data_IF_486439547296
#
_entry.id   IF_486439547296
#
_cell.length_a   1.000
_cell.length_b   1.000
_cell.length_c   1.000
_cell.angle_alpha   90.00
_cell.angle_beta   90.00
_cell.angle_gamma   90.00
#
_symmetry.space_group_name_H-M   'P 1'
#
loop_
_entity.id
_entity.type
_entity.pdbx_description
1 polymer ?
#
# COMPACT_ATOMS: atom_id res chain seq x y z
N UNK A 1 -7.68 -11.16 -16.52
CA UNK A 1 -6.59 -10.92 -16.17
C UNK A 1 -5.12 -12.09 -15.54
N UNK A 2 -5.64 -11.08 -13.70
CA UNK A 2 -4.88 -11.87 -13.32
C UNK A 2 -4.79 -13.72 -12.91
N UNK A 3 -6.00 -13.72 -12.78
CA UNK A 3 -6.38 -15.52 -12.71
C UNK A 3 -5.84 -16.48 -13.73
N UNK A 4 -5.61 -15.68 -14.63
CA UNK A 4 -5.18 -16.17 -15.94
C UNK A 4 -3.48 -16.02 -15.93
N UNK A 5 -2.87 -15.57 -16.03
CA UNK A 5 -2.09 -15.44 -15.57
C UNK A 5 -0.93 -16.48 -14.43
N UNK A 6 -2.00 -16.31 -13.55
CA UNK A 6 -1.35 -17.00 -12.21
C UNK A 6 -1.57 -18.87 -12.73
N UNK A 7 -3.16 -19.14 -13.75
CA UNK A 7 -2.95 -20.76 -14.28
C UNK A 7 -1.57 -20.90 -15.41
N UNK A 8 -1.59 -19.63 -16.06
CA UNK A 8 -0.34 -19.73 -17.20
C UNK A 8 0.93 -20.41 -15.95
N UNK A 9 0.98 -19.39 -15.42
CA UNK A 9 2.34 -19.46 -14.11
C UNK A 9 2.24 -21.47 -13.52
N UNK A 10 1.47 -21.56 -12.67
CA UNK A 10 1.20 -22.98 -12.95
C UNK A 10 1.61 -24.23 -13.66
N UNK A 11 0.65 -23.67 -15.06
CA UNK A 11 0.69 -24.47 -15.94
C UNK A 11 2.34 -24.88 -16.48
N UNK A 12 2.89 -23.53 -16.42
CA UNK A 12 4.11 -23.61 -16.89
C UNK A 12 5.59 -24.06 -16.20
N UNK A 13 5.17 -24.19 -14.73
CA UNK A 13 6.44 -24.67 -13.80
C UNK A 13 5.96 -25.70 -13.03
N UNK A 14 4.62 -26.25 -13.16
CA UNK A 14 4.08 -27.20 -12.52
C UNK A 14 3.71 -26.62 -11.04
N UNK A 15 1.75 -27.73 -10.68
CA UNK A 15 1.63 -27.09 -9.75
C UNK A 15 1.84 -27.99 -8.33
N UNK A 16 2.93 -28.47 -8.35
CA UNK A 16 4.23 -29.08 -7.37
C UNK A 16 4.99 -27.52 -7.06
N UNK A 17 5.14 -26.69 -7.85
CA UNK A 17 6.67 -26.03 -7.91
C UNK A 17 5.80 -24.32 -7.47
N UNK A 18 4.41 -24.04 -7.64
CA UNK A 18 3.72 -22.86 -7.49
C UNK A 18 3.04 -23.10 -5.98
N UNK A 19 3.17 -21.94 -5.12
CA UNK A 19 2.11 -21.39 -4.11
C UNK A 19 2.28 -20.36 -3.74
N UNK A 20 0.93 -19.87 -3.35
CA UNK A 20 0.81 -18.94 -2.65
C UNK A 20 0.70 -18.60 -1.49
N UNK A 21 1.27 -17.37 -0.85
CA UNK A 21 1.87 -16.63 0.29
C UNK A 21 0.27 -17.02 1.65
N UNK A 22 0.86 -17.60 2.23
CA UNK A 22 -0.58 -17.33 3.48
C UNK A 22 -0.25 -15.76 4.20
N UNK A 23 -1.16 -15.37 4.78
CA UNK A 23 -1.26 -14.25 6.11
C UNK A 23 -1.97 -14.68 7.12
N UNK A 24 -1.32 -14.23 8.25
CA UNK A 24 -1.65 -14.29 9.53
C UNK A 24 -2.37 -13.18 9.72
N UNK A 25 -3.77 -13.28 10.05
CA UNK A 25 -4.34 -12.29 10.44
C UNK A 25 -4.60 -12.56 12.44
N UNK A 26 -3.78 -11.30 12.61
CA UNK A 26 -3.61 -10.91 14.22
C UNK A 26 -4.72 -10.08 14.76
N UNK A 27 -4.99 -10.60 15.98
CA UNK A 27 -6.32 -9.68 16.99
C UNK A 27 -5.23 -8.33 16.95
N UNK A 28 -5.99 -7.59 16.54
CA UNK A 28 -5.34 -6.18 16.52
C UNK A 28 -6.45 -5.42 18.17
N UNK A 29 -5.60 -4.07 18.15
CA UNK A 29 -6.60 -3.37 19.52
C UNK A 29 -7.90 -3.52 19.66
N UNK A 30 -8.48 -2.83 18.84
CA UNK A 30 -9.71 -2.94 18.48
C UNK A 30 -10.43 -4.33 18.66
N UNK A 31 -10.30 -5.10 17.56
CA UNK A 31 -10.20 -6.23 17.58
C UNK A 31 -10.62 -7.16 18.53
N UNK A 32 -9.48 -7.19 19.38
CA UNK A 32 -9.28 -7.75 21.24
C UNK A 32 -10.19 -7.54 21.63
N UNK A 33 -10.49 -6.61 21.76
CA UNK A 33 -11.39 -5.35 23.00
C UNK A 33 -12.96 -5.69 22.18
N UNK A 34 -13.23 -6.40 20.94
CA UNK A 34 -14.64 -6.40 20.79
C UNK A 34 -15.05 -8.23 20.93
N UNK A 35 -13.68 -9.10 20.10
CA UNK A 35 -13.75 -10.69 20.55
C UNK A 35 -14.27 -10.93 22.27
N UNK A 36 -13.18 -9.91 22.83
CA UNK A 36 -13.47 -10.35 24.36
C UNK A 36 -14.69 -10.00 25.30
N UNK A 37 -15.05 -8.82 24.98
CA UNK A 37 -16.46 -8.14 25.46
C UNK A 37 -17.84 -9.50 24.22
N UNK A 38 -17.71 -9.71 23.41
CA UNK A 38 -18.72 -10.63 23.00
C UNK A 38 -18.44 -12.32 23.74
N UNK A 39 -17.94 -12.58 24.28
CA UNK A 39 -17.49 -13.76 24.39
C UNK A 39 -17.58 -13.58 26.03
N UNK A 40 -17.69 -12.60 27.14
CA UNK A 40 -17.35 -12.42 28.41
C UNK A 40 -19.25 -11.76 28.44
N UNK A 41 -19.72 -11.57 26.99
CA UNK A 41 -21.22 -11.00 27.57
C UNK A 41 -21.31 -9.06 27.37
N UNK A 42 -20.02 -8.83 27.37
CA UNK A 42 -20.59 -7.48 27.70
C UNK A 42 -20.99 -6.64 26.71
N UNK A 43 -22.08 -5.34 27.62
CA UNK A 43 -23.07 -4.90 26.78
C UNK A 43 -22.15 -4.72 24.63
N UNK A 44 -23.07 -4.09 23.97
CA UNK A 44 -22.37 -3.93 22.77
C UNK A 44 -21.67 -2.58 22.88
N UNK A 45 -22.76 -1.80 23.03
CA UNK A 45 -22.70 -0.24 23.70
C UNK A 45 -21.25 0.08 24.41
N UNK A 46 -21.09 -0.36 25.40
CA UNK A 46 -20.23 -0.87 26.07
C UNK A 46 -18.57 -0.57 25.32
N UNK A 47 -18.74 -1.35 24.00
CA UNK A 47 -17.68 -2.68 23.87
C UNK A 47 -17.34 -1.39 22.64
N UNK A 48 -18.55 -0.84 21.87
CA UNK A 48 -18.22 0.17 21.31
C UNK A 48 -17.62 1.72 21.61
N UNK A 49 -17.67 1.43 23.13
CA UNK A 49 -17.56 2.75 24.11
C UNK A 49 -15.75 2.89 23.88
N UNK A 50 -15.49 1.28 24.60
CA UNK A 50 -14.45 0.72 24.51
C UNK A 50 -13.28 1.29 23.04
N UNK A 51 -13.86 0.83 22.08
CA UNK A 51 -13.04 0.60 20.64
C UNK A 51 -13.11 2.44 20.29
N UNK A 52 -13.97 2.99 20.72
CA UNK A 52 -13.88 4.53 20.20
C UNK A 52 -13.10 5.39 21.11
N UNK A 53 -12.61 4.81 22.19
CA UNK A 53 -11.53 5.62 23.25
C UNK A 53 -10.20 5.24 22.30
N UNK A 54 -9.69 3.75 21.53
CA UNK A 54 -8.40 3.58 20.85
C UNK A 54 -8.28 4.63 19.90
N UNK A 55 -6.93 5.52 20.67
CA UNK A 55 -6.96 6.55 19.13
C UNK A 55 -6.41 5.64 17.93
N UNK A 56 -6.51 6.35 16.79
CA UNK A 56 -5.87 6.08 15.15
C UNK A 56 -4.26 6.15 15.27
N UNK A 57 -3.44 6.97 16.11
CA UNK A 57 -1.95 7.11 16.81
C UNK A 57 -2.16 7.51 17.85
N UNK A 58 -0.76 6.94 18.29
CA UNK A 58 0.14 7.14 19.75
C UNK A 58 1.14 7.91 18.98
N UNK A 59 1.31 9.23 19.55
CA UNK A 59 3.06 9.80 19.31
C UNK A 59 3.94 9.00 19.65
N UNK A 60 4.97 8.94 18.73
CA UNK A 60 6.22 7.94 19.22
C UNK A 60 5.97 6.94 19.64
N UNK A 61 4.82 5.99 19.94
CA UNK A 61 4.87 5.06 20.14
C UNK A 61 3.71 3.81 19.24
N UNK A 62 4.48 2.63 19.28
CA UNK A 62 3.05 1.53 18.77
C UNK A 62 1.88 1.51 18.98
N UNK A 63 0.92 1.61 17.89
CA UNK A 63 -0.15 1.69 18.54
C UNK A 63 -0.79 -0.24 19.34
N UNK A 64 -0.85 -0.33 20.59
CA UNK A 64 -1.28 -1.12 21.24
C UNK A 64 -2.02 -0.77 22.54
N UNK A 65 -2.95 -2.04 22.94
CA UNK A 65 -3.53 -2.14 23.77
C UNK A 65 -3.27 -1.18 25.05
N UNK A 66 -1.77 -1.46 25.59
CA UNK A 66 -1.17 -1.09 26.82
C UNK A 66 -0.73 0.35 26.53
N UNK A 67 -0.30 0.56 25.50
CA UNK A 67 0.08 2.59 25.09
C UNK A 67 -1.27 2.93 24.95
N UNK A 68 -2.16 2.47 24.44
CA UNK A 68 -3.14 3.07 24.48
C UNK A 68 -4.46 3.34 26.05
N UNK A 69 -3.70 2.79 26.60
CA UNK A 69 -4.66 2.47 27.88
C UNK A 69 -3.92 3.59 29.11
N UNK A 70 -2.10 3.46 28.48
CA UNK A 70 -1.19 4.67 29.19
C UNK A 70 -1.55 5.92 28.60
N UNK A 71 -1.95 6.02 27.54
CA UNK A 71 -1.89 7.62 26.99
C UNK A 71 -3.52 7.91 26.94
N UNK A 72 -4.77 6.88 27.17
CA UNK A 72 -6.29 7.96 27.44
C UNK A 72 -6.70 7.03 29.17
N UNK A 73 -6.70 8.75 29.91
CA UNK A 73 -7.10 8.48 31.01
C UNK A 73 -8.66 7.33 31.11
N UNK A 74 -9.60 7.61 30.36
CA UNK A 74 -10.85 6.79 30.10
C UNK A 74 -10.53 5.47 29.68
N UNK A 75 -9.45 4.99 29.49
CA UNK A 75 -9.12 3.58 29.59
C UNK A 75 -8.77 3.08 30.30
N UNK A 76 -7.37 4.03 31.29
CA UNK A 76 -6.96 3.54 32.23
C UNK A 76 -8.18 3.24 33.49
N UNK A 77 -9.02 4.38 33.97
CA UNK A 77 -10.73 4.09 34.15
C UNK A 77 -11.36 2.90 34.00
N UNK A 78 -11.07 2.22 33.06
CA UNK A 78 -11.94 1.17 31.97
C UNK A 78 -10.97 -0.04 32.74
N UNK A 79 -9.67 -0.23 32.95
CA UNK A 79 -8.25 -1.15 33.53
C UNK A 79 -8.76 -1.36 35.12
N UNK A 80 -9.02 -0.35 36.01
CA UNK A 80 -9.05 0.13 36.68
C UNK A 80 -10.63 -0.15 37.64
N UNK A 81 -11.39 -0.36 36.78
CA UNK A 81 -12.84 -0.37 36.95
C UNK A 81 -13.48 -1.42 38.27
N UNK A 82 -14.07 -1.03 38.96
CA UNK A 82 -15.14 -1.93 39.80
C UNK A 82 -15.97 -2.92 39.63
N UNK A 83 -16.48 -2.53 37.97
CA UNK A 83 -17.40 -3.62 37.78
C UNK A 83 -16.17 -4.92 36.98
N UNK A 84 -16.28 -6.04 37.16
CA UNK A 84 -15.74 -7.19 36.98
C UNK A 84 -15.95 -6.75 35.33
N UNK A 85 -16.52 -7.03 34.54
CA UNK A 85 -16.99 -7.31 33.34
C UNK A 85 -16.45 -6.68 32.28
N UNK A 86 -16.24 -5.31 33.23
CA UNK A 86 -15.55 -4.31 32.20
C UNK A 86 -14.19 -4.32 32.59
N UNK A 87 -13.26 -4.90 33.88
CA UNK A 87 -12.26 -4.73 34.11
C UNK A 87 -11.39 -6.11 32.94
N UNK A 88 -12.59 -6.46 33.47
CA UNK A 88 -11.48 -8.51 32.82
C UNK A 88 -11.82 -8.45 31.20
N UNK A 89 -12.50 -7.55 30.62
CA UNK A 89 -12.97 -7.35 29.58
C UNK A 89 -11.34 -6.95 28.79
N UNK A 90 -10.56 -5.37 29.43
CA UNK A 90 -9.91 -4.95 29.17
C UNK A 90 -8.54 -5.98 29.96
N UNK A 91 -8.84 -6.56 30.11
CA UNK A 91 -7.71 -7.72 30.81
C UNK A 91 -7.51 -8.59 29.93
N UNK A 92 -8.14 -9.16 29.40
CA UNK A 92 -8.02 -10.53 28.79
C UNK A 92 -7.40 -9.91 27.04
N UNK A 93 -8.72 -8.66 26.64
CA UNK A 93 -7.89 -8.06 25.37
C UNK A 93 -6.29 -7.79 25.26
N UNK A 94 -5.66 -7.22 26.43
CA UNK A 94 -4.46 -7.51 26.45
C UNK A 94 -3.74 -8.61 26.55
N UNK A 95 -3.80 -9.95 27.08
CA UNK A 95 -3.46 -10.99 26.69
C UNK A 95 -3.48 -11.76 25.51
N UNK A 96 -4.50 -10.90 24.94
CA UNK A 96 -5.21 -11.49 23.59
C UNK A 96 -4.43 -10.94 22.69
N UNK A 97 -4.42 -9.57 22.76
CA UNK A 97 -3.71 -8.61 21.15
C UNK A 97 -2.79 -9.28 20.85
N UNK A 98 -2.31 -8.93 19.66
CA UNK A 98 -1.15 -9.59 18.35
C UNK A 98 -1.12 -11.20 18.80
N UNK A 99 -2.10 -12.23 19.26
CA UNK A 99 -1.82 -13.13 19.03
C UNK A 99 -2.94 -13.94 17.22
N UNK A 100 -2.39 -14.71 16.82
CA UNK A 100 -3.12 -14.89 15.66
C UNK A 100 -4.65 -15.89 15.75
N UNK A 101 -5.32 -14.77 14.97
CA UNK A 101 -6.57 -15.17 14.95
C UNK A 101 -7.06 -15.94 13.72
N UNK A 102 -6.42 -16.23 12.50
CA UNK A 102 -7.05 -16.53 11.41
C UNK A 102 -5.91 -16.54 10.42
N UNK A 103 -6.34 -17.36 9.46
CA UNK A 103 -5.13 -17.22 8.23
C UNK A 103 -5.90 -16.59 7.15
N UNK A 104 -5.15 -16.42 5.93
CA UNK A 104 -5.81 -15.79 4.80
C UNK A 104 -4.24 -16.43 3.60
N UNK A 105 -4.72 -15.91 2.52
CA UNK A 105 -3.80 -15.74 1.05
C UNK A 105 -3.24 -14.57 0.64
N UNK A 106 -2.30 -14.39 1.00
CA UNK A 106 -1.99 -12.87 0.23
C UNK A 106 -2.24 -12.85 -1.20
N UNK A 107 -2.33 -11.09 -1.27
CA UNK A 107 -3.44 -10.52 -2.52
C UNK A 107 -2.68 -11.10 -3.83
N UNK A 108 -1.40 -10.88 -3.65
CA UNK A 108 -0.69 -10.51 -4.76
C UNK A 108 0.60 -11.75 -4.55
N UNK A 109 1.41 -11.71 -3.68
CA UNK A 109 2.71 -12.69 -3.84
C UNK A 109 2.31 -14.28 -3.55
N UNK A 110 3.03 -14.78 -4.84
CA UNK A 110 3.31 -15.82 -5.39
C UNK A 110 4.63 -17.21 -5.54
N UNK A 111 4.98 -17.94 -4.99
CA UNK A 111 6.31 -18.32 -4.54
C UNK A 111 6.27 -19.35 -5.38
N UNK A 112 7.14 -18.93 -6.73
CA UNK A 112 7.53 -20.22 -8.12
C UNK A 112 9.10 -20.95 -7.69
N UNK A 113 8.96 -22.11 -7.18
CA UNK A 113 10.27 -23.06 -7.26
C UNK A 113 10.68 -23.77 -8.11
N UNK A 114 12.38 -23.61 -8.31
CA UNK A 114 12.74 -25.17 -9.05
C UNK A 114 12.70 -26.27 -8.62
N UNK A 115 12.21 -26.43 -7.82
CA UNK A 115 11.81 -28.09 -7.00
C UNK A 115 10.44 -28.12 -6.92
N UNK A 116 10.62 -29.43 -6.22
CA UNK A 116 8.70 -29.31 -4.86
C UNK A 116 9.12 -28.24 -4.03
N UNK A 117 7.77 -27.66 -3.82
CA UNK A 117 8.32 -26.32 -2.73
C UNK A 117 8.01 -27.28 -1.51
N UNK A 118 7.37 -28.18 -1.18
CA UNK A 118 7.40 -28.82 -0.04
C UNK A 118 8.88 -29.92 0.32
N UNK A 119 9.59 -29.31 0.07
CA UNK A 119 11.35 -29.59 -0.46
C UNK A 119 11.74 -28.04 0.57
N UNK A 120 11.12 -27.42 0.83
CA UNK A 120 11.74 -25.72 0.72
C UNK A 120 10.98 -25.35 2.38
N UNK A 121 9.44 -25.71 2.06
CA UNK A 121 8.78 -24.89 3.44
C UNK A 121 7.57 -25.73 3.32
N UNK A 122 6.40 -26.29 4.20
CA UNK A 122 6.06 -26.81 4.94
C UNK A 122 4.47 -26.09 3.91
N UNK A 123 3.52 -26.60 3.27
CA UNK A 123 2.72 -26.27 2.89
C UNK A 123 0.69 -26.80 3.20
N UNK A 124 -0.16 -25.89 2.65
CA UNK A 124 -1.06 -26.08 2.85
C UNK A 124 -1.95 -26.24 1.89
N UNK A 125 -3.55 -27.04 1.51
CA UNK A 125 -4.21 -26.09 0.50
C UNK A 125 -5.08 -24.97 0.76
N UNK A 126 -5.46 -24.00 0.46
CA UNK A 126 -6.71 -22.94 0.31
C UNK A 126 -7.75 -22.60 -0.89
N UNK A 127 -8.87 -23.06 -0.53
CA UNK A 127 -9.71 -22.73 -1.94
C UNK A 127 -9.81 -21.05 -2.46
N UNK A 128 -9.70 -21.08 -4.08
CA UNK A 128 -9.21 -20.22 -4.90
C UNK A 128 -10.93 -19.35 -4.83
N UNK A 129 -11.16 -18.24 -4.29
CA UNK A 129 -12.86 -17.79 -4.34
C UNK A 129 -13.14 -17.20 -5.30
N UNK A 130 -12.80 -17.10 -6.91
CA UNK A 130 -12.43 -17.50 -8.14
C UNK A 130 -13.17 -18.86 -8.52
N UNK A 131 -12.43 -19.62 -8.09
CA UNK A 131 -12.68 -20.84 -8.98
C UNK A 131 -13.26 -21.85 -8.40
N UNK A 132 -12.97 -21.85 -7.06
CA UNK A 132 -13.73 -22.70 -6.07
C UNK A 132 -12.51 -23.86 -5.70
N UNK A 133 -11.34 -23.76 -6.85
CA UNK A 133 -10.39 -25.36 -7.02
C UNK A 133 -9.42 -25.17 -5.66
N UNK A 134 -8.62 -26.02 -5.23
CA UNK A 134 -7.51 -26.12 -4.34
C UNK A 134 -6.61 -25.44 -4.82
N UNK A 135 -6.04 -24.65 -4.06
CA UNK A 135 -4.55 -24.07 -4.41
C UNK A 135 -3.47 -24.47 -3.17
N UNK A 136 -2.47 -24.16 -3.43
CA UNK A 136 -0.94 -24.51 -2.42
C UNK A 136 -1.06 -23.00 -1.94
N UNK A 137 -0.71 -23.15 -0.98
CA UNK A 137 -0.69 -22.27 0.05
C UNK A 137 0.88 -21.96 1.41
N UNK A 138 1.89 -21.63 0.79
CA UNK A 138 2.73 -21.44 2.18
C UNK A 138 1.94 -21.54 3.37
N UNK A 139 3.06 -22.10 4.33
CA UNK A 139 2.66 -21.90 6.09
C UNK A 139 3.90 -21.26 6.44
N UNK A 140 4.34 -20.86 6.11
CA UNK A 140 5.84 -19.55 6.00
C UNK A 140 5.15 -18.17 5.41
N UNK A 141 5.02 -17.10 6.23
CA UNK A 141 4.07 -15.76 5.61
C UNK A 141 5.30 -15.46 4.75
N UNK A 142 4.98 -13.94 4.27
CA UNK A 142 6.18 -13.18 3.27
C UNK A 142 7.31 -12.81 3.71
N UNK A 143 7.09 -12.34 5.04
CA UNK A 143 8.40 -11.94 6.12
C UNK A 143 9.37 -12.79 6.51
N UNK A 144 8.94 -14.05 6.06
CA UNK A 144 9.56 -15.16 6.43
C UNK A 144 10.28 -16.26 5.30
N UNK A 145 9.79 -16.03 4.31
CA UNK A 145 10.03 -17.00 3.02
C UNK A 145 11.08 -16.46 2.09
N UNK A 146 11.45 -15.18 2.58
CA UNK A 146 12.84 -15.14 1.56
C UNK A 146 14.13 -15.48 2.63
N UNK A 147 14.23 -15.97 3.83
CA UNK A 147 15.31 -16.14 4.65
C UNK A 147 15.34 -17.83 4.54
N UNK A 148 13.88 -18.21 3.59
CA UNK A 148 14.13 -20.03 3.11
C UNK A 148 15.23 -20.38 1.68
N UNK A 149 15.21 -18.92 1.40
CA UNK A 149 15.62 -18.68 0.01
C UNK A 149 15.09 -19.01 -1.30
N UNK A 150 13.52 -18.80 -1.13
CA UNK A 150 11.99 -18.29 -2.18
C UNK A 150 12.41 -17.06 -2.11
N UNK A 151 12.00 -16.87 -3.55
CA UNK A 151 11.81 -15.39 -4.05
C UNK A 151 10.34 -15.25 -4.15
N UNK A 152 9.56 -14.29 -3.31
CA UNK A 152 8.40 -13.75 -3.60
C UNK A 152 8.19 -12.93 -4.95
N UNK A 153 7.59 -13.38 -5.90
CA UNK A 153 6.92 -12.79 -7.00
C UNK A 153 5.75 -12.15 -6.50
N UNK A 154 4.96 -10.82 -6.69
CA UNK A 154 4.15 -10.04 -6.98
C UNK A 154 3.13 -10.32 -8.19
N UNK A 155 2.12 -10.62 -8.19
CA UNK A 155 1.01 -10.54 -9.33
C UNK A 155 -0.15 -9.97 -8.91
N UNK A 156 -0.12 -8.39 -8.93
CA UNK A 156 -1.09 -7.70 -8.71
C UNK A 156 -1.53 -6.95 -9.87
N UNK A 157 -2.96 -7.00 -10.17
CA UNK A 157 -4.15 -6.34 -10.86
C UNK A 157 -4.52 -4.65 -10.47
N UNK A 158 -4.47 -4.21 -11.67
CA UNK A 158 -5.28 -2.98 -11.74
C UNK A 158 -6.81 -2.87 -12.55
N UNK A 159 -7.78 -2.49 -11.68
CA UNK A 159 -8.80 -2.52 -12.39
C UNK A 159 -9.42 -1.36 -13.51
N UNK A 160 -8.61 -0.58 -13.11
CA UNK A 160 -8.24 0.58 -14.32
C UNK A 160 -7.45 0.04 -15.58
N UNK A 161 -6.95 -0.30 -15.79
CA UNK A 161 -6.38 -1.28 -17.22
C UNK A 161 -6.87 -1.83 -17.51
N UNK A 162 -8.23 -3.00 -16.85
CA UNK A 162 -9.28 -3.06 -17.69
C UNK A 162 -10.52 -2.12 -18.39
N UNK A 163 -10.28 -1.61 -17.66
CA UNK A 163 -11.50 -0.25 -18.17
C UNK A 163 -10.96 0.21 -19.12
N UNK A 164 -9.91 1.24 -19.18
CA UNK A 164 -9.08 0.69 -20.27
C UNK A 164 -9.36 0.14 -21.40
N UNK A 165 -8.54 -1.13 -21.38
CA UNK A 165 -9.02 -2.29 -22.54
C UNK A 165 -10.38 -2.07 -23.13
N UNK A 166 -11.68 -2.28 -22.23
CA UNK A 166 -12.81 -2.41 -22.67
C UNK A 166 -13.06 -1.22 -23.62
N UNK A 167 -12.70 0.05 -23.01
CA UNK A 167 -13.11 1.50 -23.59
C UNK A 167 -12.28 0.86 -25.13
N UNK A 168 -11.10 1.02 -24.88
CA UNK A 168 -10.43 0.42 -26.24
C UNK A 168 -10.95 -0.08 -27.30
N UNK A 169 -11.46 -1.76 -26.90
CA UNK A 169 -12.82 -2.70 -27.33
C UNK A 169 -13.77 -2.25 -27.85
N UNK A 170 -14.42 -1.05 -27.46
CA UNK A 170 -15.35 -0.52 -27.80
C UNK A 170 -15.68 0.83 -28.88
N UNK A 171 -14.37 1.60 -28.88
CA UNK A 171 -14.16 2.53 -29.24
C UNK A 171 -13.71 1.87 -30.99
N UNK A 172 -12.84 0.75 -30.78
CA UNK A 172 -12.22 0.06 -32.12
C UNK A 172 -13.97 -0.22 -33.32
N UNK A 173 -14.89 -0.68 -32.90
CA UNK A 173 -16.11 -0.83 -33.34
C UNK A 173 -16.70 0.38 -34.19
N UNK A 174 -16.31 1.43 -34.01
CA UNK A 174 -16.43 2.54 -34.85
C UNK A 174 -15.00 3.30 -35.31
N UNK A 175 -13.86 2.69 -34.54
CA UNK A 175 -12.95 3.19 -35.52
C UNK A 175 -11.59 2.39 -35.25
N UNK A 176 -11.52 1.17 -35.78
CA UNK A 176 -11.00 0.18 -36.17
C UNK A 176 -9.43 0.07 -35.89
N UNK A 177 -8.53 1.42 -36.08
CA UNK A 177 -7.44 1.54 -35.97
C UNK A 177 -7.50 2.53 -34.88
N UNK A 178 -7.98 2.72 -33.73
CA UNK A 178 -7.54 3.11 -33.08
C UNK A 178 -6.67 1.83 -31.49
N UNK A 179 -5.46 3.15 -30.89
CA UNK A 179 -5.41 2.06 -30.13
C UNK A 179 -4.77 3.28 -29.10
N UNK A 180 -5.09 2.83 -27.91
CA UNK A 180 -4.08 3.88 -26.61
C UNK A 180 -3.11 4.13 -26.52
N UNK A 181 -2.18 3.66 -26.96
CA UNK A 181 -1.03 3.07 -27.31
C UNK A 181 -0.49 4.45 -28.11
N UNK A 182 -0.89 5.00 -29.00
CA UNK A 182 -0.99 6.36 -29.59
C UNK A 182 -1.87 7.30 -29.52
N UNK A 183 -2.44 7.36 -27.94
CA UNK A 183 -2.71 8.35 -27.35
C UNK A 183 -1.62 9.80 -27.50
N UNK A 184 -1.83 11.28 -27.87
CA UNK A 184 -0.85 11.58 -27.39
C UNK A 184 -0.98 12.25 -26.17
N UNK A 185 0.19 12.19 -25.20
CA UNK A 185 0.89 12.73 -24.05
C UNK A 185 0.88 14.16 -23.64
N UNK A 186 1.19 14.67 -24.97
CA UNK A 186 1.19 16.18 -24.54
C UNK A 186 -0.25 17.46 -25.48
N UNK A 187 -1.05 16.71 -25.04
CA UNK A 187 -2.38 17.02 -25.08
C UNK A 187 -2.94 18.26 -24.14
N UNK A 188 -2.60 19.76 -24.38
CA UNK A 188 -3.06 20.99 -23.59
C UNK A 188 -4.12 21.04 -22.80
N UNK A 189 -5.04 20.55 -23.56
CA UNK A 189 -6.44 20.43 -22.91
C UNK A 189 -6.64 19.38 -21.88
N UNK A 190 -5.80 18.40 -21.54
CA UNK A 190 -5.56 17.40 -20.59
C UNK A 190 -4.94 18.08 -19.40
N UNK A 191 -4.17 18.55 -19.30
CA UNK A 191 -3.39 19.75 -18.25
C UNK A 191 -4.24 20.30 -17.90
N UNK A 192 -4.46 21.38 -18.69
CA UNK A 192 -5.06 22.64 -18.20
C UNK A 192 -6.30 21.77 -17.50
N UNK A 193 -7.16 21.07 -17.77
CA UNK A 193 -8.69 20.18 -17.14
C UNK A 193 -7.72 19.85 -15.69
N UNK A 194 -6.84 19.04 -16.04
CA UNK A 194 -5.96 18.77 -14.29
C UNK A 194 -5.75 20.19 -13.39
N UNK A 195 -5.09 20.59 -14.05
CA UNK A 195 -4.51 22.34 -13.17
C UNK A 195 -5.78 22.90 -12.74
N UNK A 196 -7.04 22.89 -13.58
CA UNK A 196 -7.97 23.67 -12.69
C UNK A 196 -9.03 22.53 -11.73
N UNK A 197 -8.20 21.55 -11.20
CA UNK A 197 -8.83 20.54 -10.69
C UNK A 197 -9.82 19.53 -10.41
N UNK A 198 -10.54 19.46 -11.59
CA UNK A 198 -11.36 18.33 -12.65
C UNK A 198 -10.66 16.80 -12.37
N UNK A 199 -10.16 16.72 -11.48
CA UNK A 199 -9.38 15.23 -11.25
C UNK A 199 -10.62 13.93 -10.75
N UNK A 200 -11.58 14.35 -10.82
CA UNK A 200 -12.85 13.46 -10.19
C UNK A 200 -12.54 11.79 -11.63
N UNK A 201 -12.43 10.55 -11.19
CA UNK A 201 -12.38 9.74 -12.17
C UNK A 201 -11.24 9.75 -12.50
N UNK A 202 -9.88 10.56 -12.56
CA UNK A 202 -9.04 10.41 -12.91
C UNK A 202 -8.14 9.41 -11.60
N UNK A 203 -7.13 8.35 -12.14
CA UNK A 203 -6.50 7.57 -11.24
C UNK A 203 -5.77 8.32 -10.21
N UNK A 204 -5.35 8.01 -9.02
CA UNK A 204 -4.11 8.35 -8.24
C UNK A 204 -4.49 10.20 -7.96
N UNK A 205 -5.40 10.50 -8.76
CA UNK A 205 -5.06 11.95 -8.49
C UNK A 205 -6.72 12.38 -7.95
N UNK A 206 -7.59 11.37 -7.74
CA UNK A 206 -9.28 11.70 -7.46
C UNK A 206 -9.42 12.36 -5.76
N UNK A 207 -7.92 12.56 -4.80
CA UNK A 207 -8.35 13.06 -3.03
C UNK A 207 -8.24 14.10 -3.50
N UNK A 208 -8.67 15.11 -2.40
CA UNK A 208 -8.93 16.62 -2.16
C UNK A 208 -7.14 16.93 -2.12
N UNK A 209 -6.35 16.03 -1.06
CA UNK A 209 -4.80 16.65 -1.04
C UNK A 209 -4.03 16.50 -2.45
N UNK A 210 -4.16 15.62 -2.70
CA UNK A 210 -3.17 15.81 -4.30
C UNK A 210 -3.90 16.34 -5.42
N UNK A 211 -5.22 16.81 -5.35
CA UNK A 211 -5.86 17.76 -6.43
C UNK A 211 -5.73 18.91 -5.90
N UNK A 212 -5.61 19.21 -4.95
CA UNK A 212 -4.64 20.59 -4.29
C UNK A 212 -3.30 21.25 -5.07
N UNK A 213 -2.64 19.67 -4.53
CA UNK A 213 -1.16 19.74 -5.15
C UNK A 213 -1.05 20.04 -6.84
N UNK A 214 -2.03 19.11 -7.59
CA UNK A 214 -2.18 19.34 -8.86
C UNK A 214 -2.72 20.61 -9.29
N UNK A 215 -3.47 21.30 -8.87
CA UNK A 215 -3.97 22.55 -9.09
C UNK A 215 -3.13 23.66 -8.73
N UNK A 216 -2.03 23.63 -7.51
CA UNK A 216 -0.66 24.35 -7.48
C UNK A 216 0.14 24.41 -8.20
N UNK A 217 0.34 23.72 -8.95
CA UNK A 217 1.75 22.82 -9.40
C UNK A 217 1.33 23.03 -11.25
N UNK A 218 0.24 23.18 -11.58
CA UNK A 218 -0.82 23.06 -13.29
C UNK A 218 0.13 22.56 -14.19
N UNK A 219 -0.05 21.24 -13.92
CA UNK A 219 1.11 20.30 -14.86
C UNK A 219 0.98 20.48 -16.28
N UNK A 220 1.94 20.46 -16.99
CA UNK A 220 1.59 20.78 -18.51
C UNK A 220 3.07 19.32 -19.55
N UNK A 221 2.84 18.30 -18.88
CA UNK A 221 3.66 17.40 -19.75
C UNK A 221 3.49 16.51 -18.24
N UNK A 222 3.69 14.78 -18.73
CA UNK A 222 3.59 13.63 -17.77
C UNK A 222 4.56 13.18 -16.24
N UNK A 223 5.78 14.59 -17.28
CA UNK A 223 6.67 14.30 -15.91
C UNK A 223 6.19 14.89 -15.23
N UNK A 224 5.56 16.33 -14.78
CA UNK A 224 5.05 16.95 -14.02
C UNK A 224 3.58 16.06 -13.15
N UNK A 225 2.86 15.59 -13.56
CA UNK A 225 1.90 14.49 -12.64
C UNK A 225 3.03 12.98 -12.35
N UNK A 226 3.94 12.55 -12.91
CA UNK A 226 4.77 11.62 -12.61
C UNK A 226 5.64 12.54 -11.35
N UNK A 227 5.87 13.27 -10.96
CA UNK A 227 6.66 14.33 -9.57
C UNK A 227 5.23 14.43 -9.07
N UNK A 228 4.38 14.71 -8.95
CA UNK A 228 3.01 15.04 -8.14
C UNK A 228 2.72 13.74 -7.34
N UNK A 229 2.63 12.31 -8.24
CA UNK A 229 2.41 10.58 -7.90
C UNK A 229 3.57 10.19 -7.18
N UNK A 230 4.85 10.77 -6.97
CA UNK A 230 6.09 10.64 -6.58
C UNK A 230 6.18 11.27 -5.28
N UNK A 231 6.06 12.94 -5.36
CA UNK A 231 5.65 13.57 -3.96
C UNK A 231 4.73 13.29 -2.67
N UNK A 232 3.53 12.68 -3.26
CA UNK A 232 2.46 12.67 -2.46
C UNK A 232 2.74 11.30 -1.56
N UNK A 233 3.73 11.52 -1.03
CA UNK A 233 3.81 10.60 -0.40
C UNK A 233 4.54 10.68 1.22
N UNK A 234 4.04 9.89 2.26
CA UNK A 234 4.94 10.08 3.03
C UNK A 234 6.22 10.27 3.18
N UNK A 235 6.91 11.06 3.75
CA UNK A 235 8.37 11.30 3.42
C UNK A 235 8.27 12.41 2.73
N UNK A 236 8.34 12.58 1.22
CA UNK A 236 8.57 13.22 0.19
C UNK A 236 7.51 14.54 0.47
N UNK A 237 6.47 14.44 0.82
CA UNK A 237 5.29 15.16 0.94
C UNK A 237 5.77 16.34 1.21
N UNK A 238 6.68 16.95 2.70
CA UNK A 238 7.03 18.20 3.33
C UNK A 238 8.14 19.03 1.97
N UNK A 239 8.31 18.00 0.89
CA UNK A 239 8.88 18.62 -0.64
C UNK A 239 8.27 19.77 -1.22
N UNK A 240 6.79 19.06 -1.46
CA UNK A 240 6.08 19.52 -2.40
C UNK A 240 5.94 21.09 -2.25
N UNK A 241 5.88 22.05 -1.16
CA UNK A 241 5.88 23.63 -1.55
C UNK A 241 7.27 23.78 -2.41
N UNK A 242 8.27 23.29 -2.00
CA UNK A 242 9.72 24.12 -2.57
C UNK A 242 9.49 23.34 -4.11
N UNK A 243 8.97 22.43 -4.36
CA UNK A 243 9.08 21.63 -5.58
C UNK A 243 7.88 22.34 -6.93
N UNK A 244 6.90 23.14 -5.83
CA UNK A 244 5.84 24.07 -6.99
C UNK A 244 6.90 25.23 -6.85
N UNK A 245 7.40 26.09 -5.76
CA UNK A 245 8.22 26.84 -6.24
C UNK A 245 9.05 26.99 -7.41
N UNK A 246 10.12 26.15 -7.33
CA UNK A 246 11.01 26.44 -8.09
C UNK A 246 10.45 25.69 -9.28
N UNK A 247 9.59 24.50 -9.97
CA UNK A 247 8.77 24.72 -10.84
C UNK A 247 8.74 26.08 -11.40
N UNK A 248 7.74 26.55 -10.79
CA UNK A 248 7.01 28.17 -11.83
C UNK A 248 8.26 29.09 -11.40
N UNK A 249 9.63 28.61 -10.53
CA UNK A 249 10.42 30.32 -10.36
C UNK A 249 11.91 29.20 -10.57
N UNK A 250 12.28 28.57 -11.80
CA UNK A 250 13.68 27.92 -11.74
C UNK A 250 14.57 29.02 -11.30
N UNK A 251 14.84 30.16 -11.33
CA UNK A 251 15.97 31.08 -10.67
C UNK A 251 15.97 30.85 -9.37
N UNK A 252 15.56 30.06 -8.75
CA UNK A 252 15.23 30.00 -6.98
C UNK A 252 15.47 28.35 -7.21
N UNK A 253 15.77 27.66 -7.97
CA UNK A 253 16.80 26.43 -7.81
C UNK A 253 17.88 26.74 -6.98
N UNK A 254 18.43 25.68 -6.17
CA UNK A 254 19.78 25.85 -5.28
C UNK A 254 19.97 24.58 -5.27
N UNK A 255 21.35 23.90 -5.36
CA UNK A 255 22.32 22.87 -4.69
C UNK A 255 23.23 23.05 -3.92
N UNK A 256 22.69 22.20 -2.95
CA UNK A 256 24.17 21.75 -1.49
C UNK A 256 25.31 21.75 -2.37
N UNK A 257 25.28 21.13 -3.42
CA UNK A 257 26.47 20.95 -3.87
C UNK A 257 26.99 20.83 -5.25
N UNK A 258 27.85 21.31 -5.95
CA UNK A 258 27.83 21.12 -7.46
C UNK A 258 27.64 19.83 -8.60
N UNK A 259 27.92 18.65 -7.76
CA UNK A 259 27.84 17.32 -8.33
C UNK A 259 26.25 16.84 -8.19
N UNK A 260 25.29 18.13 -7.62
CA UNK A 260 24.05 17.72 -7.03
C UNK A 260 22.98 18.13 -8.50
N UNK A 261 23.59 19.19 -9.53
CA UNK A 261 22.87 19.85 -10.31
C UNK A 261 22.54 18.79 -11.27
N UNK A 262 23.71 17.91 -11.80
CA UNK A 262 23.32 16.82 -13.26
C UNK A 262 21.59 15.92 -12.65
N UNK A 263 22.06 15.59 -11.35
CA UNK A 263 20.60 14.47 -11.17
C UNK A 263 19.72 14.89 -10.83
N UNK A 264 19.61 16.28 -10.05
CA UNK A 264 18.70 16.95 -9.40
C UNK A 264 17.67 18.05 -10.29
N UNK A 265 18.42 18.46 -11.31
CA UNK A 265 18.10 19.34 -12.32
C UNK A 265 16.50 19.17 -12.59
N UNK A 266 16.09 18.07 -13.47
CA UNK A 266 14.81 17.84 -13.62
C UNK A 266 14.07 17.65 -12.62
N UNK A 267 14.39 17.84 -11.32
CA UNK A 267 13.30 17.47 -10.29
C UNK A 267 13.39 18.94 -9.31
N UNK A 268 13.79 20.04 -10.21
CA UNK A 268 13.73 21.38 -9.93
C UNK A 268 14.63 21.53 -8.43
N UNK A 269 15.74 20.73 -8.19
CA UNK A 269 16.48 20.11 -7.09
C UNK A 269 15.86 19.74 -5.94
N UNK A 270 15.30 19.19 -6.00
CA UNK A 270 14.04 17.98 -5.26
C UNK A 270 14.77 16.62 -5.29
N UNK A 271 14.82 15.74 -4.17
CA UNK A 271 15.38 14.14 -4.32
C UNK A 271 13.70 14.12 -4.30
N UNK A 272 13.41 12.99 -5.59
CA UNK A 272 12.14 12.66 -5.93
C UNK A 272 12.37 11.02 -5.42
N UNK A 273 13.02 10.69 -6.84
CA UNK A 273 13.38 9.03 -7.40
C UNK A 273 14.57 8.31 -6.41
N UNK A 274 14.11 7.18 -6.36
CA UNK A 274 15.04 6.48 -5.61
C UNK A 274 16.05 6.40 -6.23
N UNK A 275 16.40 6.29 -8.39
CA UNK A 275 17.52 6.58 -8.88
C UNK A 275 18.48 7.65 -8.40
N UNK A 276 17.52 9.40 -8.01
CA UNK A 276 18.20 9.93 -7.71
C UNK A 276 18.65 9.75 -6.62
N UNK A 277 18.59 8.99 -5.23
CA UNK A 277 18.96 8.52 -3.91
C UNK A 277 20.13 7.76 -4.42
N UNK A 278 20.37 6.92 -5.16
CA UNK A 278 21.35 6.19 -5.81
C UNK A 278 22.34 6.89 -6.43
N UNK A 279 22.23 7.72 -7.47
CA UNK A 279 23.14 8.97 -8.14
C UNK A 279 23.59 9.67 -7.02
N UNK A 280 23.19 10.20 -6.05
CA UNK A 280 23.33 10.59 -4.85
C UNK A 280 24.48 10.18 -4.09
N UNK A 281 24.55 9.31 -3.48
CA UNK A 281 25.63 8.36 -3.02
C UNK A 281 26.81 7.73 -3.83
N UNK A 282 26.46 7.12 -5.01
CA UNK A 282 27.26 6.94 -6.14
C UNK A 282 28.46 8.74 -6.45
N UNK A 283 27.83 9.66 -6.33
CA UNK A 283 28.78 10.50 -6.95
C UNK A 283 28.99 11.43 -5.55
N UNK A 284 28.48 11.35 -4.58
CA UNK A 284 29.08 12.20 -3.58
C UNK A 284 30.12 11.07 -2.57
N UNK A 285 29.89 9.88 -2.37
CA UNK A 285 30.11 8.76 -1.62
C UNK A 285 30.98 8.27 -1.80
N UNK A 286 31.20 7.77 -3.20
CA UNK A 286 31.68 6.81 -4.60
C UNK A 286 31.24 5.38 -3.98
N UNK A 287 29.66 5.23 -4.01
CA UNK A 287 29.34 4.31 -4.03
C UNK A 287 29.37 3.60 -5.07
N UNK A 288 29.47 2.22 -5.29
CA UNK A 288 29.19 1.84 -6.40
C UNK A 288 27.86 0.97 -7.05
#
# INVERSE_FOLDING_TARGET
GRGEVLRWVTNKYGQEKVAHIITYGTMATKMAIKDVARVQKLPLSESDRLCKLVPDKIPDKKLNLPNAIAYVPELQAAEASSDPLLRDTIKYAKMLEGNVRGTGVHACGTIICRDDITDWVPVSTADDKETGEKMLVTQYEGSVIEDTGLIKMDFLGLRNLTVIADAEKLIRRHTPDFSIENVDMSDPATYEMLGKGSTMGVFQLESAGITNVVTGLRPQSIEDITAVVALYRPGPMQSIPRYIECRHHPEKVTYKHPLLEPILSVTYGCMIYQEQVMQVFQSLAGYS
#
